data_IF_939473589950
#
_entry.id   IF_939473589950
#
_cell.length_a   1.000
_cell.length_b   1.000
_cell.length_c   1.000
_cell.angle_alpha   90.00
_cell.angle_beta   90.00
_cell.angle_gamma   90.00
#
_symmetry.space_group_name_H-M   'P 1'
#
loop_
_entity.id
_entity.type
_entity.pdbx_description
1 polymer ?
#
# COMPACT_ATOMS: atom_id res chain seq x y z
N UNK A 1 0.44 20.01 0.46
CA UNK A 1 1.00 19.18 0.32
C UNK A 1 1.15 18.16 1.78
N UNK A 2 0.89 17.26 1.75
CA UNK A 2 1.13 16.31 2.76
C UNK A 2 2.15 15.76 3.35
N UNK A 3 2.75 16.26 4.05
CA UNK A 3 4.20 16.42 4.65
C UNK A 3 4.27 14.87 5.15
N UNK A 4 3.50 14.27 5.58
CA UNK A 4 3.58 12.92 6.69
C UNK A 4 3.42 12.07 5.63
N UNK A 5 2.38 11.83 4.35
CA UNK A 5 2.54 11.51 2.81
C UNK A 5 4.05 10.95 2.49
N UNK A 6 4.44 12.06 2.38
CA UNK A 6 5.96 12.00 2.10
C UNK A 6 6.78 11.15 2.42
N UNK A 7 6.63 11.80 3.79
CA UNK A 7 7.35 10.87 5.46
C UNK A 7 7.43 9.69 4.72
N UNK A 8 6.33 9.14 4.82
CA UNK A 8 5.95 7.57 4.93
C UNK A 8 6.25 7.04 3.41
N UNK A 9 5.73 7.81 2.13
CA UNK A 9 6.69 6.75 1.07
C UNK A 9 8.14 6.92 1.29
N UNK A 10 9.06 8.34 1.81
CA UNK A 10 10.65 7.71 1.70
C UNK A 10 10.68 6.54 3.19
N UNK A 11 10.03 6.53 3.85
CA UNK A 11 10.17 5.31 4.90
C UNK A 11 9.86 3.55 3.65
N UNK A 12 9.34 3.78 3.37
CA UNK A 12 8.93 2.77 2.27
C UNK A 12 9.96 2.54 1.22
N UNK A 13 10.25 3.29 1.21
CA UNK A 13 11.07 3.21 0.03
C UNK A 13 12.56 2.68 0.81
N UNK A 14 13.34 3.51 2.41
CA UNK A 14 13.95 2.50 2.67
C UNK A 14 13.35 1.08 3.19
N UNK A 15 12.71 0.63 3.14
CA UNK A 15 11.84 -0.73 3.56
C UNK A 15 12.41 -1.80 2.22
N UNK A 16 12.05 -0.98 1.07
CA UNK A 16 12.24 -1.50 -0.23
C UNK A 16 13.63 -1.73 -0.60
N UNK A 17 14.59 -0.72 -0.31
CA UNK A 17 16.06 -0.58 -0.29
C UNK A 17 16.85 -1.94 0.84
N UNK A 18 16.20 -2.26 1.85
CA UNK A 18 16.68 -3.10 2.82
C UNK A 18 16.29 -4.61 1.99
N UNK A 19 15.25 -4.68 1.45
CA UNK A 19 14.47 -6.03 1.03
C UNK A 19 15.46 -6.00 -0.19
N UNK A 20 15.77 -5.50 -0.99
CA UNK A 20 16.35 -5.28 -2.25
C UNK A 20 17.93 -6.03 -1.73
N UNK A 21 18.66 -5.48 -1.08
CA UNK A 21 19.85 -5.69 -0.08
C UNK A 21 19.80 -7.18 0.72
N UNK A 22 18.93 -7.39 1.06
CA UNK A 22 19.11 -9.12 1.38
C UNK A 22 18.86 -9.69 0.25
N UNK A 23 18.52 -9.32 -1.18
CA UNK A 23 18.22 -10.07 -1.91
C UNK A 23 16.73 -11.17 -2.45
N UNK A 24 15.87 -10.55 -1.13
CA UNK A 24 14.35 -10.76 -0.93
C UNK A 24 13.83 -10.57 -2.27
N UNK A 25 12.66 -11.40 -2.70
CA UNK A 25 11.46 -11.12 -3.33
C UNK A 25 10.74 -9.63 -2.82
N UNK A 26 10.26 -8.64 -3.81
CA UNK A 26 9.60 -7.64 -3.71
C UNK A 26 8.38 -8.36 -4.11
N UNK A 27 7.36 -8.15 -3.20
CA UNK A 27 5.61 -8.86 -3.32
C UNK A 27 4.66 -6.94 -2.64
N UNK A 28 3.62 -6.98 -3.56
CA UNK A 28 2.82 -5.96 -3.33
C UNK A 28 3.16 -5.83 -1.76
N UNK A 29 2.71 -4.49 -1.29
CA UNK A 29 2.70 -4.25 -0.07
C UNK A 29 2.01 -2.81 -0.06
N UNK A 30 1.11 -2.75 1.38
CA UNK A 30 0.16 -1.46 1.45
C UNK A 30 0.81 -1.13 2.60
N UNK A 31 0.61 0.04 3.09
CA UNK A 31 0.79 0.72 4.36
C UNK A 31 -0.44 1.70 4.71
N UNK A 32 -1.63 1.57 5.57
CA UNK A 32 -2.64 2.19 5.57
C UNK A 32 -2.37 3.29 6.85
N UNK A 33 -2.93 4.15 6.20
CA UNK A 33 -3.01 5.44 7.55
C UNK A 33 -3.87 5.56 7.92
N UNK A 34 -4.63 5.10 8.87
CA UNK A 34 -6.11 5.69 9.88
C UNK A 34 -5.98 6.98 10.32
N UNK A 35 -7.34 7.27 10.71
CA UNK A 35 -7.83 8.44 11.41
C UNK A 35 -6.90 8.75 12.56
N UNK A 36 -6.08 7.10 13.22
CA UNK A 36 -5.38 7.06 14.82
C UNK A 36 -4.34 7.53 14.20
N UNK A 37 -3.54 7.57 13.08
CA UNK A 37 -1.87 7.82 12.92
C UNK A 37 -1.77 6.58 12.84
N UNK A 38 -2.42 5.09 13.26
CA UNK A 38 -1.55 4.13 12.37
C UNK A 38 -1.29 3.64 11.19
N UNK A 39 -0.15 3.29 10.77
CA UNK A 39 0.18 2.36 9.90
C UNK A 39 -0.03 0.75 9.65
N UNK A 40 -1.13 0.30 9.29
CA UNK A 40 -1.31 -1.45 9.26
C UNK A 40 -0.48 -1.70 8.12
N UNK A 41 0.44 -2.65 8.12
CA UNK A 41 1.18 -3.14 6.84
C UNK A 41 -0.03 -4.34 6.39
N UNK A 42 -0.51 -4.94 5.74
CA UNK A 42 -1.16 -5.95 4.70
C UNK A 42 -0.51 -6.54 4.08
N UNK A 43 -0.11 -7.45 3.49
CA UNK A 43 0.51 -8.31 3.28
C UNK A 43 -0.42 -9.05 2.14
N UNK A 44 -0.20 -9.35 0.92
CA UNK A 44 -1.06 -10.16 0.04
C UNK A 44 -0.67 -11.79 0.38
N UNK A 45 -1.60 -12.36 0.46
CA UNK A 45 -1.25 -13.68 0.22
C UNK A 45 -0.84 -14.22 -1.00
N UNK A 46 -0.63 -15.46 -1.33
CA UNK A 46 0.20 -16.04 -2.39
C UNK A 46 -1.00 -16.63 -2.98
N UNK A 47 -1.10 -16.44 -4.55
CA UNK A 47 -2.59 -17.10 -5.28
C UNK A 47 -3.60 -16.36 -5.02
N UNK A 48 -3.85 -14.97 -4.24
CA UNK A 48 -4.43 -14.17 -4.49
C UNK A 48 -4.55 -13.43 -5.52
N UNK A 49 -5.95 -13.57 -6.39
CA UNK A 49 -6.52 -12.48 -7.79
C UNK A 49 -6.29 -11.20 -7.63
N UNK A 50 -5.43 -10.42 -8.56
CA UNK A 50 -4.73 -9.44 -7.87
C UNK A 50 -6.31 -8.16 -8.04
N UNK A 51 -7.41 -8.16 -8.73
CA UNK A 51 -8.21 -7.50 -8.39
C UNK A 51 -8.68 -7.77 -7.72
N UNK A 52 -9.44 -9.26 -6.76
CA UNK A 52 -9.72 -9.63 -6.00
C UNK A 52 -9.24 -9.26 -4.84
N UNK A 53 -7.88 -9.34 -4.31
CA UNK A 53 -6.63 -8.71 -3.82
C UNK A 53 -7.15 -6.40 -3.52
N UNK A 54 -6.75 -6.32 -4.18
CA UNK A 54 -6.77 -4.69 -4.59
C UNK A 54 -8.36 -4.68 -4.13
N UNK A 55 -9.47 -5.17 -4.30
CA UNK A 55 -11.25 -4.94 -3.91
C UNK A 55 -11.05 -5.24 -2.07
N UNK A 56 -10.45 -5.87 -1.53
CA UNK A 56 -10.55 -6.73 -0.69
C UNK A 56 -9.56 -5.55 0.73
N UNK A 57 -8.37 -4.77 0.05
CA UNK A 57 -7.92 -4.03 0.48
C UNK A 57 -8.48 -2.45 0.46
N UNK A 58 -9.60 -2.15 -0.68
CA UNK A 58 -9.62 -1.09 -0.64
C UNK A 58 -10.89 -1.38 0.29
N UNK A 59 -11.87 -2.70 0.53
CA UNK A 59 -12.48 -2.68 1.67
C UNK A 59 -12.03 -2.62 3.24
N UNK A 60 -10.87 -2.79 3.44
CA UNK A 60 -10.41 -3.15 4.63
C UNK A 60 -10.05 -1.36 4.93
N UNK A 61 -9.76 -0.64 4.10
CA UNK A 61 -9.59 0.70 4.35
C UNK A 61 -10.44 1.38 4.53
N UNK A 62 -11.67 1.19 3.73
CA UNK A 62 -13.00 1.72 4.55
C UNK A 62 -13.58 1.20 5.79
N UNK A 63 -12.87 -0.01 6.04
CA UNK A 63 -13.22 -0.32 7.36
C UNK A 63 -12.81 0.62 8.49
N UNK A 64 -11.63 0.67 7.99
CA UNK A 64 -10.64 1.35 9.44
C UNK A 64 -10.55 2.98 9.02
N UNK A 65 -11.52 3.00 7.79
CA UNK A 65 -11.36 4.93 7.89
C UNK A 65 -10.23 5.57 7.52
N UNK A 66 -9.54 4.71 6.35
CA UNK A 66 -8.45 5.30 6.35
C UNK A 66 -8.48 6.67 5.16
N UNK A 67 -7.62 7.26 5.68
CA UNK A 67 -7.49 8.86 5.11
C UNK A 67 -6.14 8.97 3.91
N UNK A 68 -5.31 7.84 3.89
CA UNK A 68 -4.03 7.71 2.92
C UNK A 68 -3.71 6.22 3.08
N UNK A 69 -2.80 5.81 1.81
CA UNK A 69 -2.05 5.12 1.72
C UNK A 69 -0.91 4.78 0.93
N UNK A 70 -0.06 4.07 1.67
CA UNK A 70 1.06 4.22 0.93
C UNK A 70 1.50 2.42 -0.11
N UNK A 71 1.55 2.45 -1.25
CA UNK A 71 2.10 0.68 -2.22
C UNK A 71 3.20 0.87 -2.80
N UNK A 72 3.93 -0.17 -2.52
CA UNK A 72 4.99 -0.29 -3.11
C UNK A 72 4.76 -1.76 -4.13
N UNK A 73 5.12 -1.92 -5.08
CA UNK A 73 5.03 -3.00 -6.12
C UNK A 73 6.04 -2.95 -7.46
N UNK A 74 6.97 -4.30 -7.53
CA UNK A 74 7.17 -4.11 -8.91
C UNK A 74 7.12 -4.31 -10.14
N UNK A 75 7.80 -2.92 -10.72
CA UNK A 75 7.11 -3.11 -12.04
C UNK A 75 7.18 -3.24 -13.38
N UNK A 76 8.22 -4.70 -13.10
CA UNK A 76 9.08 -5.43 -13.90
C UNK A 76 10.09 -6.19 -13.01
N UNK A 77 11.01 -6.77 -13.50
CA UNK A 77 12.20 -7.78 -12.73
C UNK A 77 13.30 -6.80 -12.27
N UNK A 78 13.86 -5.55 -12.74
CA UNK A 78 14.53 -4.68 -12.96
C UNK A 78 14.26 -3.13 -12.11
N UNK A 79 12.89 -3.49 -11.72
CA UNK A 79 12.24 -1.85 -11.29
C UNK A 79 11.10 -2.20 -10.28
N UNK A 80 11.06 -1.32 -9.62
CA UNK A 80 10.46 -0.79 -8.71
C UNK A 80 9.28 0.58 -8.35
N UNK A 81 8.36 0.37 -7.93
CA UNK A 81 7.85 2.00 -7.35
C UNK A 81 7.07 1.83 -6.19
N UNK A 82 6.72 2.88 -6.21
CA UNK A 82 5.89 3.26 -4.37
C UNK A 82 5.76 4.72 -4.80
N UNK A 83 3.68 4.63 -4.43
CA UNK A 83 3.29 5.38 -4.59
C UNK A 83 2.55 5.50 -3.31
N UNK A 84 1.83 7.12 -2.51
CA UNK A 84 1.17 6.94 -1.49
C UNK A 84 0.12 7.88 -2.01
N UNK A 85 -1.09 7.72 -1.85
CA UNK A 85 -2.36 8.30 -2.26
C UNK A 85 -2.74 8.27 -1.16
N UNK A 86 -3.63 10.09 -0.93
CA UNK A 86 -4.59 10.30 0.09
C UNK A 86 -5.71 11.01 -1.13
N UNK A 87 -6.56 11.90 -0.51
CA UNK A 87 -7.77 12.12 -1.20
C UNK A 87 -7.22 13.47 -1.95
N UNK A 88 -6.48 14.38 -1.19
CA UNK A 88 -5.81 15.83 -2.11
C UNK A 88 -4.57 15.34 -3.32
N UNK A 89 -3.75 14.52 -2.64
CA UNK A 89 -2.45 14.63 -3.16
C UNK A 89 -2.23 12.90 -3.67
N UNK A 90 -1.21 12.81 -4.95
CA UNK A 90 -0.29 11.70 -5.03
C UNK A 90 1.04 11.86 -4.78
N UNK A 91 1.93 11.37 -4.51
CA UNK A 91 3.35 11.39 -4.07
C UNK A 91 4.03 9.87 -4.76
N UNK A 92 4.74 9.64 -5.80
CA UNK A 92 5.46 8.59 -5.76
C UNK A 92 7.15 8.78 -6.34
N UNK A 93 7.76 7.60 -6.73
CA UNK A 93 8.62 7.47 -7.47
C UNK A 93 8.95 5.75 -7.64
N UNK A 94 9.52 5.83 -8.93
CA UNK A 94 10.16 4.64 -9.69
C UNK A 94 11.50 4.65 -8.88
N UNK A 95 12.21 2.93 -9.00
CA UNK A 95 13.19 3.09 -8.76
C UNK A 95 14.07 1.86 -9.95
N UNK A 96 14.73 2.32 -10.51
CA UNK A 96 15.38 0.76 -10.72
C UNK A 96 16.18 -0.24 -10.11
N UNK A 97 16.58 -1.42 -10.34
CA UNK A 97 17.15 -2.18 -9.21
C UNK A 97 18.32 -2.80 -9.76
N UNK A 98 19.31 -3.21 -9.29
CA UNK A 98 20.92 -3.32 -9.78
C UNK A 98 20.81 -5.08 -8.52
N UNK A 99 20.39 -5.93 -9.18
CA UNK A 99 20.25 -7.00 -8.59
C UNK A 99 21.75 -7.21 -7.93
N UNK A 100 22.71 -6.89 -8.92
CA UNK A 100 24.27 -7.79 -9.28
C UNK A 100 24.67 -6.57 -8.19
N UNK A 101 24.40 -5.45 -7.36
CA UNK A 101 25.07 -4.75 -6.29
C UNK A 101 23.82 -4.87 -5.42
N UNK A 102 22.53 -5.36 -5.39
CA UNK A 102 21.88 -5.41 -4.55
C UNK A 102 21.29 -4.05 -3.90
N UNK A 103 21.03 -3.12 -4.85
CA UNK A 103 21.10 -1.43 -4.68
C UNK A 103 19.78 -1.16 -5.72
N UNK A 104 19.27 -0.04 -5.20
CA UNK A 104 18.14 1.03 -6.51
C UNK A 104 18.99 1.96 -6.65
N UNK A 105 18.69 2.13 -7.62
CA UNK A 105 19.20 3.42 -8.38
C UNK A 105 18.82 4.29 -8.13
N UNK A 106 18.71 5.57 -9.17
CA UNK A 106 18.00 7.17 -8.71
C UNK A 106 16.21 6.99 -8.71
N UNK A 107 16.38 8.07 -7.75
CA UNK A 107 14.59 8.00 -7.94
C UNK A 107 14.62 8.74 -8.96
N UNK A 108 12.98 8.33 -9.47
CA UNK A 108 12.01 9.14 -10.30
C UNK A 108 10.76 9.09 -10.27
N UNK A 109 10.72 10.63 -10.00
CA UNK A 109 9.04 10.80 -9.58
C UNK A 109 7.85 10.48 -10.78
N UNK A 110 6.83 9.79 -10.13
CA UNK A 110 6.00 9.28 -10.90
C UNK A 110 5.18 10.49 -11.13
N UNK A 111 4.19 11.37 -12.37
CA UNK A 111 3.19 11.66 -12.09
C UNK A 111 2.08 11.22 -12.32
N UNK A 112 0.95 11.44 -12.16
CA UNK A 112 -0.70 10.94 -11.92
C UNK A 112 -0.60 10.00 -12.84
N UNK A 113 -0.14 10.25 -14.44
CA UNK A 113 -0.06 9.31 -15.54
C UNK A 113 0.42 8.01 -15.52
N UNK A 114 1.64 8.30 -14.61
CA UNK A 114 2.67 7.09 -14.86
C UNK A 114 1.92 6.30 -13.83
N UNK A 115 1.06 6.38 -13.13
CA UNK A 115 0.98 5.47 -11.70
C UNK A 115 -0.18 4.72 -12.23
N UNK A 116 -0.63 2.94 -11.62
CA UNK A 116 -1.65 2.68 -11.86
C UNK A 116 -2.76 2.94 -11.93
N UNK A 117 -3.53 3.47 -12.52
CA UNK A 117 -5.34 3.57 -12.15
C UNK A 117 -5.71 3.19 -10.78
N UNK A 118 -5.56 1.98 -11.06
CA UNK A 118 -5.95 0.98 -10.10
C UNK A 118 -6.05 1.45 -8.95
N UNK A 119 -4.38 1.48 -8.62
CA UNK A 119 -4.01 2.31 -7.02
C UNK A 119 -4.64 3.58 -6.76
N UNK A 120 -4.60 4.73 -8.09
CA UNK A 120 -5.19 5.88 -7.75
C UNK A 120 -6.71 6.22 -6.78
N UNK A 121 -7.47 5.28 -7.57
CA UNK A 121 -8.71 4.76 -7.23
C UNK A 121 -9.02 4.20 -6.00
N UNK A 122 -8.07 2.94 -5.16
CA UNK A 122 -8.36 2.20 -4.10
C UNK A 122 -8.92 2.89 -3.05
N UNK A 123 -8.62 4.24 -2.82
CA UNK A 123 -8.85 4.98 -1.41
C UNK A 123 -10.85 5.27 -1.74
N UNK A 124 -11.07 4.36 -0.31
CA UNK A 124 -12.65 5.05 -0.79
C UNK A 124 -13.22 6.05 -0.19
N UNK A 125 -14.06 6.54 -0.48
CA UNK A 125 -14.74 8.17 -0.18
C UNK A 125 -15.12 8.12 1.40
N UNK A 126 -15.42 8.91 1.91
CA UNK A 126 -15.52 8.76 3.40
C UNK A 126 -16.99 8.70 3.35
N UNK A 127 -17.25 7.47 4.70
CA UNK A 127 -18.71 7.13 4.84
C UNK A 127 -19.53 6.14 3.62
N UNK A 128 -18.11 5.32 3.62
CA UNK A 128 -18.67 4.04 1.95
C UNK A 128 -19.00 3.01 3.29
N UNK A 129 -20.04 2.24 2.81
CA UNK A 129 -20.18 1.53 3.92
C UNK A 129 -19.79 0.43 2.95
N UNK A 130 -19.38 -1.19 3.54
CA UNK A 130 -19.52 -2.26 3.32
C UNK A 130 -20.36 -2.87 3.63
N UNK A 131 -20.76 -3.82 2.01
CA UNK A 131 -21.39 -5.00 2.10
C UNK A 131 -21.47 -5.93 2.93
N UNK A 132 -21.97 -6.77 3.43
CA UNK A 132 -21.83 -8.13 4.36
C UNK A 132 -21.06 -9.01 3.33
N UNK A 133 -21.13 -9.85 1.88
CA UNK A 133 -20.46 -9.94 1.42
C UNK A 133 -18.99 -10.17 1.95
N UNK A 134 -18.89 -8.49 0.95
CA UNK A 134 -17.19 -8.14 1.12
C UNK A 134 -16.60 -8.40 2.83
N UNK A 135 -17.48 -7.62 3.66
CA UNK A 135 -16.73 -7.76 5.11
C UNK A 135 -16.58 -9.01 5.39
N UNK A 136 -17.43 -9.86 5.41
CA UNK A 136 -17.28 -11.42 5.18
C UNK A 136 -15.70 -12.08 4.68
N UNK A 137 -15.34 -11.65 3.48
CA UNK A 137 -14.46 -12.11 3.02
C UNK A 137 -13.19 -11.33 3.20
N UNK A 138 -13.60 -9.95 3.41
CA UNK A 138 -12.33 -9.15 4.16
C UNK A 138 -12.13 -9.91 5.43
N UNK A 139 -12.78 -10.04 6.39
CA UNK A 139 -12.60 -10.75 7.53
C UNK A 139 -11.84 -12.08 7.55
N UNK A 140 -12.13 -13.12 6.35
CA UNK A 140 -11.48 -14.51 5.70
C UNK A 140 -10.80 -13.84 5.68
N UNK A 141 -9.63 -13.06 4.74
CA UNK A 141 -8.58 -13.21 4.26
C UNK A 141 -7.73 -12.36 4.99
N UNK A 142 -8.09 -11.36 5.86
CA UNK A 142 -6.99 -10.66 7.01
C UNK A 142 -7.26 -10.91 8.47
N UNK A 143 -8.30 -12.03 8.98
CA UNK A 143 -8.40 -12.83 10.39
C UNK A 143 -7.18 -13.65 10.16
N UNK A 144 -6.45 -13.85 11.01
CA UNK A 144 -7.13 -13.22 12.76
C UNK A 144 -6.72 -12.09 13.38
N UNK A 145 -6.16 -11.53 11.97
CA UNK A 145 -5.60 -10.31 12.87
C UNK A 145 -7.08 -9.23 13.27
N UNK A 146 -6.59 -8.93 14.62
CA UNK A 146 -7.73 -7.58 14.72
C UNK A 146 -7.92 -6.75 14.13
N UNK A 147 -9.23 -6.59 13.11
CA UNK A 147 -8.68 -4.87 12.18
C UNK A 147 -9.45 -4.00 13.11
N UNK A 148 -9.65 -3.60 14.05
CA UNK A 148 -10.32 -2.92 14.41
C UNK A 148 -8.90 -1.48 15.44
N UNK A 149 -9.18 -0.63 15.22
CA UNK A 149 -8.17 0.67 15.71
C UNK A 149 -7.80 0.23 17.27
N UNK A 150 -6.28 0.13 17.83
CA UNK A 150 -5.51 -0.27 18.64
C UNK A 150 -6.53 0.60 19.98
N UNK A 151 -7.03 1.67 19.57
CA UNK A 151 -7.83 1.87 21.07
C UNK A 151 -9.19 1.20 20.99
N UNK A 152 -10.24 0.72 20.22
CA UNK A 152 -11.18 -0.15 20.35
C UNK A 152 -11.05 -1.54 21.09
N UNK A 153 -9.81 -1.95 20.96
CA UNK A 153 -9.46 -3.82 21.55
C UNK A 153 -9.58 -3.51 23.26
N UNK A 154 -10.14 -2.65 23.27
CA UNK A 154 -10.34 -2.91 24.98
C UNK A 154 -11.74 -3.46 25.53
#
# INVERSE_FOLDING_TARGET
MDELLQRRVAQELDCTQRIVELGARLHPRFRILTAEGYFHVIRPQLHTDEAEWNRLVSAYMAYKLASAFVVSWSRGPNDTATIGVSRSSMTGYACPIDWSTRSLGPRVSLGKCDCKIVYSQMLPEPHSSLDEETYTLMLKRFGPFDPRPRSARH
#
